data_IF_033622458600
#
_entry.id   IF_033622458600
#
_cell.length_a   1.000
_cell.length_b   1.000
_cell.length_c   1.000
_cell.angle_alpha   90.00
_cell.angle_beta   90.00
_cell.angle_gamma   90.00
#
_symmetry.space_group_name_H-M   'P 1'
#
loop_
_entity.id
_entity.type
_entity.pdbx_description
1 polymer ?
#
# COMPACT_ATOMS: atom_id res chain seq x y z
N UNK A 1 34.82 -5.71 -0.82
CA UNK A 1 33.10 -5.21 -0.91
C UNK A 1 31.95 -6.84 -1.07
N UNK A 2 31.54 -6.39 0.21
CA UNK A 2 30.11 -7.46 0.47
C UNK A 2 29.08 -6.73 0.69
N UNK A 3 28.01 -7.40 0.17
CA UNK A 3 27.01 -6.67 0.16
C UNK A 3 25.80 -7.94 0.09
N UNK A 4 24.53 -7.65 0.82
CA UNK A 4 23.76 -8.52 0.43
C UNK A 4 22.44 -7.77 0.06
N UNK A 5 21.57 -8.85 -0.95
CA UNK A 5 20.17 -8.20 -1.44
C UNK A 5 18.53 -9.23 -0.46
N UNK A 6 17.96 -8.33 -0.07
CA UNK A 6 16.67 -8.93 0.24
C UNK A 6 15.82 -8.67 -0.40
N UNK A 7 15.33 -10.64 -1.30
CA UNK A 7 14.72 -10.51 -1.96
C UNK A 7 13.07 -10.35 -1.81
N UNK A 8 11.96 -9.87 -2.41
CA UNK A 8 10.81 -9.62 -2.19
C UNK A 8 10.53 -10.60 -0.83
N UNK A 9 10.15 -11.64 -1.37
CA UNK A 9 10.00 -13.13 -0.71
C UNK A 9 10.67 -13.51 0.69
N UNK A 10 11.25 -12.53 1.65
CA UNK A 10 12.16 -12.68 2.57
C UNK A 10 13.35 -13.36 2.69
N UNK A 11 13.69 -13.89 1.30
CA UNK A 11 15.24 -14.72 0.95
C UNK A 11 16.33 -13.42 1.31
N UNK A 12 17.40 -13.72 1.88
CA UNK A 12 18.61 -12.73 1.99
C UNK A 12 19.63 -13.21 1.23
N UNK A 13 19.75 -12.85 0.68
CA UNK A 13 21.57 -13.72 -0.85
C UNK A 13 22.54 -12.39 -0.34
N UNK A 14 23.97 -12.85 -0.18
CA UNK A 14 24.75 -12.55 -0.34
C UNK A 14 25.50 -12.73 -1.90
N UNK A 15 25.89 -11.20 -2.20
CA UNK A 15 26.82 -11.62 -3.40
C UNK A 15 26.26 -11.46 -4.83
N UNK A 16 24.65 -11.87 -4.91
CA UNK A 16 24.07 -11.94 -5.91
C UNK A 16 24.69 -11.33 -7.45
N UNK A 17 24.85 -11.87 -8.43
CA UNK A 17 25.53 -11.64 -9.34
C UNK A 17 24.11 -10.39 -10.16
N UNK A 18 24.85 -9.86 -11.46
CA UNK A 18 23.86 -9.07 -12.04
C UNK A 18 22.30 -9.74 -12.73
N UNK A 19 22.60 -11.04 -13.20
CA UNK A 19 21.31 -11.78 -13.61
C UNK A 19 20.35 -11.75 -12.39
N UNK A 20 21.02 -12.04 -11.30
CA UNK A 20 19.84 -12.57 -10.19
C UNK A 20 19.57 -11.14 -9.26
N UNK A 21 20.15 -9.79 -9.41
CA UNK A 21 19.78 -8.61 -9.39
C UNK A 21 18.61 -8.35 -10.42
N UNK A 22 18.86 -8.71 -11.09
CA UNK A 22 18.08 -8.67 -12.09
C UNK A 22 16.31 -9.06 -12.07
N UNK A 23 16.39 -10.51 -11.48
CA UNK A 23 15.31 -11.28 -11.32
C UNK A 23 14.81 -10.74 -10.05
N UNK A 24 15.73 -10.38 -9.24
CA UNK A 24 15.57 -9.99 -7.99
C UNK A 24 14.11 -8.89 -7.84
N UNK A 25 14.65 -7.81 -8.51
CA UNK A 25 14.00 -6.66 -9.53
C UNK A 25 12.68 -6.88 -10.46
N UNK A 26 12.65 -7.71 -10.89
CA UNK A 26 11.18 -8.28 -11.76
C UNK A 26 10.33 -8.90 -10.78
N UNK A 27 10.69 -9.44 -9.57
CA UNK A 27 9.65 -10.13 -8.51
C UNK A 27 8.80 -8.75 -8.58
N UNK A 28 9.08 -7.66 -8.33
CA UNK A 28 7.92 -6.20 -8.40
C UNK A 28 7.31 -6.21 -9.11
N UNK A 29 7.29 -7.15 -10.57
CA UNK A 29 6.62 -5.99 -11.71
C UNK A 29 5.41 -7.13 -11.39
N UNK A 30 5.11 -8.36 -10.59
CA UNK A 30 3.47 -8.09 -10.31
C UNK A 30 3.27 -7.30 -8.82
N UNK A 31 1.98 -6.97 -8.84
CA UNK A 31 1.34 -5.99 -7.55
C UNK A 31 1.58 -7.44 -6.66
N UNK A 32 2.16 -6.93 -5.48
CA UNK A 32 1.53 -7.44 -4.08
C UNK A 32 1.54 -6.71 -2.94
N UNK A 33 0.70 -5.65 -1.80
CA UNK A 33 0.94 -4.77 -1.35
C UNK A 33 1.61 -5.13 0.10
N UNK A 34 1.25 -6.40 0.33
CA UNK A 34 1.99 -7.07 1.98
C UNK A 34 3.44 -6.97 1.61
N UNK A 35 4.58 -7.48 0.30
CA UNK A 35 5.67 -7.20 0.40
C UNK A 35 5.87 -6.07 -0.96
N UNK A 36 5.98 -4.86 -0.73
CA UNK A 36 5.83 -3.65 -1.90
C UNK A 36 7.87 -3.58 -2.09
N UNK A 37 8.49 -4.33 -1.31
CA UNK A 37 9.80 -3.85 -2.21
C UNK A 37 10.71 -4.92 -1.54
N UNK A 38 12.19 -4.47 -2.33
CA UNK A 38 13.48 -5.42 -2.37
C UNK A 38 14.39 -4.20 -1.98
N UNK A 39 15.51 -4.66 -1.25
CA UNK A 39 16.91 -4.32 -1.02
C UNK A 39 18.10 -4.58 -1.09
N UNK A 40 18.58 -3.48 -1.44
CA UNK A 40 20.51 -3.81 -1.70
C UNK A 40 21.30 -3.20 -0.19
N UNK A 41 21.99 -3.90 0.34
CA UNK A 41 22.93 -2.98 1.45
C UNK A 41 24.13 -3.83 1.22
N UNK A 42 25.01 -2.57 1.30
CA UNK A 42 26.38 -2.65 1.33
C UNK A 42 27.41 -2.88 2.44
N UNK A 43 28.31 -3.24 3.04
CA UNK A 43 29.13 -3.72 3.46
C UNK A 43 29.44 -2.45 4.58
N UNK A 44 29.65 -1.00 3.77
CA UNK A 44 29.87 0.45 4.36
C UNK A 44 28.14 0.74 5.08
N UNK A 45 27.02 0.17 4.91
CA UNK A 45 25.82 0.40 6.03
C UNK A 45 25.19 1.14 4.77
N UNK A 46 25.43 1.53 3.63
CA UNK A 46 24.40 2.00 2.38
C UNK A 46 23.64 1.23 1.65
N UNK A 47 22.02 1.42 1.92
CA UNK A 47 21.05 0.65 1.12
C UNK A 47 20.36 1.36 0.88
N UNK A 48 19.59 0.75 -0.74
CA UNK A 48 18.93 0.98 -1.73
C UNK A 48 17.74 0.29 -1.79
N UNK A 49 16.48 0.65 -0.90
CA UNK A 49 15.40 0.28 -1.18
C UNK A 49 14.55 0.48 -2.75
N UNK A 50 13.92 -0.53 -3.13
CA UNK A 50 13.41 0.03 -4.57
C UNK A 50 12.05 -0.78 -4.17
N UNK A 51 10.78 -0.24 -4.75
CA UNK A 51 9.52 -0.74 -4.50
C UNK A 51 9.07 -1.26 -5.73
N UNK A 52 7.51 -1.46 -5.80
CA UNK A 52 6.87 -1.61 -6.73
C UNK A 52 7.01 -0.53 -7.66
N UNK A 53 6.14 0.55 -6.82
CA UNK A 53 5.78 1.81 -7.24
C UNK A 53 6.75 2.22 -8.25
N UNK A 54 7.96 2.20 -8.50
CA UNK A 54 9.18 3.07 -8.83
C UNK A 54 9.78 3.82 -7.82
N UNK A 55 9.19 3.83 -6.75
CA UNK A 55 9.87 4.59 -5.22
C UNK A 55 11.14 3.68 -5.45
N UNK A 56 12.44 4.51 -5.13
CA UNK A 56 13.94 4.01 -4.61
C UNK A 56 14.13 5.16 -3.82
N UNK A 57 14.37 4.22 -2.56
CA UNK A 57 15.11 5.11 -1.18
C UNK A 57 16.94 5.13 -1.24
N UNK A 58 17.66 5.73 -0.88
CA UNK A 58 18.91 5.54 -0.84
C UNK A 58 19.27 6.09 1.31
N UNK A 59 19.96 5.64 1.50
CA UNK A 59 19.82 5.34 3.06
C UNK A 59 20.95 5.10 3.70
N UNK A 60 21.79 5.30 4.53
CA UNK A 60 22.61 4.58 5.62
C UNK A 60 22.34 5.09 6.97
N UNK A 61 21.59 4.47 7.59
CA UNK A 61 21.29 3.93 9.13
C UNK A 61 22.11 4.72 10.42
N UNK A 62 23.25 3.67 9.92
CA UNK A 62 24.09 3.80 10.85
C UNK A 62 24.96 5.59 10.98
N UNK A 63 25.12 6.19 9.30
CA UNK A 63 25.78 7.89 9.68
C UNK A 63 25.08 8.93 9.98
N UNK A 64 23.63 8.35 10.36
CA UNK A 64 22.68 9.87 11.13
C UNK A 64 22.85 11.11 9.47
N UNK A 65 22.78 10.49 8.31
CA UNK A 65 22.62 11.39 6.97
C UNK A 65 20.79 10.94 7.02
N UNK A 66 20.36 12.40 6.30
CA UNK A 66 18.97 12.51 5.71
C UNK A 66 18.84 11.08 4.54
N UNK A 67 17.50 10.29 4.59
CA UNK A 67 17.55 9.74 3.07
C UNK A 67 17.51 10.26 2.24
N UNK A 68 17.75 9.62 1.28
CA UNK A 68 16.75 10.67 -0.24
C UNK A 68 16.53 9.66 -1.07
N UNK A 69 15.12 10.27 -2.12
CA UNK A 69 14.65 9.40 -2.76
C UNK A 69 14.55 9.50 -3.98
N UNK A 70 14.01 8.67 -4.68
CA UNK A 70 13.47 9.18 -6.62
C UNK A 70 12.27 9.04 -6.78
N UNK A 71 11.57 8.82 -7.77
CA UNK A 71 10.12 8.63 -8.20
C UNK A 71 10.23 8.11 -9.48
N UNK A 72 9.49 6.95 -9.97
CA UNK A 72 9.41 6.52 -11.07
C UNK A 72 10.51 6.40 -12.11
N UNK A 73 11.34 5.28 -11.33
CA UNK A 73 12.86 4.44 -11.32
C UNK A 73 12.06 3.45 -11.89
N UNK A 74 13.05 3.12 -13.03
CA UNK A 74 12.64 2.21 -13.95
C UNK A 74 13.35 0.84 -13.46
N UNK A 75 12.87 -0.42 -13.91
CA UNK A 75 13.77 -1.55 -13.36
C UNK A 75 15.24 -1.80 -13.36
N UNK A 76 15.24 -0.99 -14.96
CA UNK A 76 16.69 -1.38 -15.83
C UNK A 76 17.75 -0.29 -14.61
N UNK A 77 17.06 0.73 -14.72
CA UNK A 77 17.81 2.11 -13.69
C UNK A 77 18.19 1.95 -12.26
N UNK A 78 16.87 1.42 -11.42
CA UNK A 78 17.29 0.37 -10.38
C UNK A 78 18.44 -0.90 -10.26
N UNK A 79 18.69 -1.58 -11.49
CA UNK A 79 19.43 -2.19 -11.58
C UNK A 79 21.00 -1.52 -11.20
N UNK A 80 20.85 -0.41 -12.54
CA UNK A 80 22.38 0.48 -12.23
C UNK A 80 22.54 0.85 -11.06
N UNK A 81 21.36 1.57 -10.57
CA UNK A 81 22.14 1.62 -9.35
C UNK A 81 22.49 0.68 -8.40
N UNK A 82 21.99 -0.43 -8.32
CA UNK A 82 22.44 -1.67 -7.59
C UNK A 82 23.83 -2.01 -8.14
N UNK A 83 23.66 -2.22 -8.98
CA UNK A 83 25.67 -2.44 -9.85
C UNK A 83 26.59 -1.35 -9.24
N UNK A 84 25.62 -0.10 -9.02
CA UNK A 84 26.84 0.77 -8.53
C UNK A 84 27.20 1.05 -7.24
N UNK A 85 26.09 0.56 -6.52
CA UNK A 85 26.44 -0.05 -4.67
C UNK A 85 26.68 -1.19 -4.18
N UNK A 86 26.97 -2.10 -5.33
CA UNK A 86 27.57 -3.46 -5.29
C UNK A 86 28.80 -3.26 -5.15
N UNK A 87 29.10 -2.63 -6.01
CA UNK A 87 30.86 -1.86 -6.56
C UNK A 87 31.44 -0.91 -5.41
N UNK A 88 31.03 -0.51 -4.41
CA UNK A 88 31.10 0.82 -3.36
C UNK A 88 31.05 2.08 -4.21
N UNK A 89 30.63 2.20 -5.31
CA UNK A 89 30.43 3.46 -5.98
C UNK A 89 29.63 4.53 -5.39
N UNK A 90 30.02 4.88 -3.61
CA UNK A 90 28.89 5.59 -3.63
C UNK A 90 28.95 7.22 -4.20
N UNK A 91 30.26 7.50 -4.22
CA UNK A 91 30.43 9.26 -4.74
C UNK A 91 29.42 8.81 -6.01
N UNK A 92 29.27 7.92 -7.11
CA UNK A 92 28.40 8.33 -7.92
C UNK A 92 27.15 8.03 -7.70
N UNK A 93 26.76 7.18 -7.01
CA UNK A 93 25.43 7.16 -6.82
C UNK A 93 24.57 8.37 -5.93
N UNK A 94 25.35 9.14 -5.49
CA UNK A 94 25.02 10.68 -5.14
C UNK A 94 25.08 11.61 -5.86
N UNK A 95 25.39 11.50 -6.73
CA UNK A 95 25.16 12.27 -8.48
C UNK A 95 23.83 12.31 -9.03
N UNK A 96 23.21 11.12 -8.63
CA UNK A 96 22.01 10.76 -9.09
C UNK A 96 20.82 12.14 -8.71
N UNK A 97 19.61 12.49 -9.48
CA UNK A 97 18.75 13.27 -9.02
C UNK A 97 18.32 13.19 -8.07
N UNK A 98 18.59 12.51 -6.64
CA UNK A 98 17.60 12.72 -5.54
C UNK A 98 17.26 13.81 -4.86
N UNK A 99 15.80 13.78 -4.12
CA UNK A 99 15.06 14.43 -3.49
C UNK A 99 15.87 13.72 -2.48
N UNK A 100 15.22 15.10 -0.89
CA UNK A 100 15.42 14.83 0.15
C UNK A 100 14.34 13.81 0.82
N UNK A 101 14.49 13.52 1.88
CA UNK A 101 13.15 12.32 2.55
C UNK A 101 13.29 11.00 2.07
N UNK A 102 12.24 10.36 3.05
CA UNK A 102 12.45 8.63 2.58
C UNK A 102 10.99 8.76 1.54
N UNK A 103 10.11 9.30 1.11
CA UNK A 103 9.79 9.29 0.03
C UNK A 103 8.75 11.38 0.22
N UNK A 104 8.27 11.76 -0.63
CA UNK A 104 7.50 12.85 -0.52
C UNK A 104 6.25 12.46 0.29
N UNK A 105 5.72 13.16 1.07
CA UNK A 105 4.49 13.10 1.68
C UNK A 105 3.59 12.39 0.40
N UNK A 106 2.78 11.53 0.04
CA UNK A 106 1.64 11.10 -0.77
C UNK A 106 0.85 12.19 -1.18
N UNK A 107 1.02 13.16 -2.59
CA UNK A 107 0.43 13.97 -2.64
C UNK A 107 -0.90 14.19 -2.63
N UNK A 108 -1.47 15.45 -2.18
CA UNK A 108 -2.45 15.35 -2.23
C UNK A 108 -3.70 14.77 -2.80
N UNK A 109 -3.60 14.73 -4.18
CA UNK A 109 -3.96 14.21 -5.38
C UNK A 109 -4.00 12.36 -5.26
N UNK A 110 -2.90 12.20 -5.23
CA UNK A 110 -2.99 10.78 -4.79
C UNK A 110 -3.78 10.51 -3.44
N UNK A 111 -3.69 11.22 -2.47
CA UNK A 111 -4.07 11.13 -1.13
C UNK A 111 -5.75 10.71 -1.70
N UNK A 112 -6.03 11.48 -2.53
CA UNK A 112 -7.55 12.14 -2.80
C UNK A 112 -7.76 11.06 -3.19
N UNK A 113 -7.13 10.15 -5.03
CA UNK A 113 -7.73 9.18 -4.93
C UNK A 113 -7.72 7.92 -4.25
N UNK A 114 -6.76 7.41 -3.69
CA UNK A 114 -6.91 6.47 -2.40
C UNK A 114 -7.99 6.31 -1.11
N UNK A 115 -8.17 7.74 -0.85
CA UNK A 115 -9.49 8.28 -0.42
C UNK A 115 -10.98 7.67 -0.72
N UNK A 116 -11.02 7.91 -2.12
CA UNK A 116 -11.88 7.92 -2.94
C UNK A 116 -12.49 6.52 -3.88
N UNK A 117 -10.96 5.52 -4.04
CA UNK A 117 -11.27 4.38 -4.01
C UNK A 117 -11.42 3.14 -2.85
N UNK A 118 -11.10 4.10 -1.56
CA UNK A 118 -11.63 3.11 -0.08
C UNK A 118 -12.80 3.14 -0.21
N UNK A 119 -13.66 4.42 -0.25
CA UNK A 119 -15.01 4.70 0.15
C UNK A 119 -15.45 3.72 -1.44
N UNK A 120 -15.51 4.10 -2.36
CA UNK A 120 -16.04 3.50 -3.26
C UNK A 120 -16.06 1.72 -3.06
N UNK A 121 -15.35 0.77 -1.91
CA UNK A 121 -14.85 -0.14 -1.67
C UNK A 121 -15.95 -0.20 -0.57
N UNK A 122 -16.01 0.20 -0.11
CA UNK A 122 -16.18 0.91 1.90
C UNK A 122 -17.95 0.64 1.11
N UNK A 123 -18.39 1.54 -0.03
CA UNK A 123 -20.00 1.47 -0.55
C UNK A 123 -20.67 0.01 -1.33
N UNK A 124 -19.58 -0.50 -1.94
CA UNK A 124 -19.57 -1.90 -2.56
C UNK A 124 -19.69 -2.53 -1.44
N UNK A 125 -19.21 -2.74 -0.30
CA UNK A 125 -19.62 -3.95 1.44
C UNK A 125 -20.76 -3.41 1.56
N UNK A 126 -21.20 -2.61 1.61
CA UNK A 126 -22.18 -1.56 2.28
C UNK A 126 -23.61 -2.15 1.51
N UNK A 127 -23.72 -1.86 0.58
CA UNK A 127 -24.36 -2.25 -0.58
C UNK A 127 -24.63 -4.07 -0.86
N UNK A 128 -23.41 -4.89 -0.48
CA UNK A 128 -23.94 -6.32 -0.25
C UNK A 128 -24.34 -6.52 0.67
N UNK A 129 -24.10 -5.94 2.24
CA UNK A 129 -24.55 -6.08 3.31
C UNK A 129 -26.02 -6.12 3.15
N UNK A 130 -26.29 -4.75 2.76
CA UNK A 130 -27.65 -4.14 2.65
C UNK A 130 -28.72 -4.97 1.74
N UNK A 131 -28.32 -5.59 0.51
CA UNK A 131 -28.95 -6.56 -0.14
C UNK A 131 -29.44 -7.44 0.39
N UNK A 132 -28.35 -8.14 1.23
CA UNK A 132 -28.43 -9.30 2.24
C UNK A 132 -29.30 -9.41 3.24
N UNK A 133 -29.86 -8.28 3.94
CA UNK A 133 -31.28 -8.16 4.50
C UNK A 133 -32.51 -8.13 3.51
N UNK A 134 -33.35 -9.45 4.47
CA UNK A 134 -34.54 -9.63 4.47
C UNK A 134 -35.70 -8.64 4.43
N UNK A 135 -36.46 -9.14 3.52
CA UNK A 135 -37.68 -7.81 3.75
C UNK A 135 -38.06 -7.19 4.39
N UNK A 136 -38.73 -6.27 4.56
CA UNK A 136 -39.53 -5.29 6.08
C UNK A 136 -40.91 -6.02 5.95
N UNK A 137 -41.20 -6.41 7.71
CA UNK A 137 -42.26 -7.02 7.75
C UNK A 137 -43.58 -6.06 7.61
N UNK A 138 -44.85 -6.23 7.46
CA UNK A 138 -45.61 -5.81 7.29
C UNK A 138 -46.35 -5.65 8.97
N UNK A 139 -46.04 -6.49 9.70
CA UNK A 139 -46.99 -6.45 10.84
C UNK A 139 -45.90 -6.05 12.38
N UNK A 140 -44.78 -5.80 12.62
CA UNK A 140 -44.13 -5.68 13.19
C UNK A 140 -43.50 -4.00 12.51
N UNK A 141 -43.38 -3.10 13.39
CA UNK A 141 -42.83 -1.86 13.24
C UNK A 141 -41.70 -1.48 13.46
N UNK A 142 -40.71 -0.71 12.78
CA UNK A 142 -39.38 -0.33 13.16
C UNK A 142 -39.38 -0.02 15.02
N UNK A 143 -38.84 -0.31 15.58
CA UNK A 143 -38.16 0.83 16.94
C UNK A 143 -37.59 1.94 16.94
N UNK A 144 -37.11 2.56 15.70
CA UNK A 144 -36.17 3.58 15.25
C UNK A 144 -37.29 4.63 15.64
N UNK A 145 -37.04 5.80 16.57
CA UNK A 145 -38.25 7.17 16.82
C UNK A 145 -38.30 7.64 15.47
N UNK A 146 -39.99 7.77 14.84
CA UNK A 146 -40.72 8.52 13.90
C UNK A 146 -39.98 7.75 12.89
N UNK A 147 -40.00 6.10 12.68
CA UNK A 147 -40.00 5.61 11.50
C UNK A 147 -41.07 4.58 11.43
N UNK A 148 -41.55 4.71 10.43
CA UNK A 148 -43.25 3.46 10.24
C UNK A 148 -42.50 2.41 9.45
N UNK A 149 -41.19 2.32 8.92
CA UNK A 149 -41.25 1.02 8.05
C UNK A 149 -41.19 -0.28 8.88
N UNK A 150 -41.25 -1.47 8.23
CA UNK A 150 -41.30 -2.83 8.91
C UNK A 150 -40.12 -2.98 9.51
N UNK A 151 -39.97 -3.74 9.97
CA UNK A 151 -38.83 -4.52 10.87
C UNK A 151 -38.61 -5.82 10.17
N UNK A 152 -36.97 -6.17 10.37
CA UNK A 152 -37.07 -7.14 9.28
C UNK A 152 -36.34 -8.45 10.01
N UNK A 153 -36.94 -9.84 9.42
CA UNK A 153 -36.75 -10.70 10.78
C UNK A 153 -35.20 -10.73 11.03
N UNK A 154 -35.94 -11.02 12.35
CA UNK A 154 -35.07 -11.00 13.70
C UNK A 154 -34.41 -10.17 14.17
N UNK A 155 -34.67 -9.23 13.60
CA UNK A 155 -34.14 -7.17 14.19
C UNK A 155 -35.87 -6.77 14.34
N UNK A 156 -35.38 -5.71 15.48
CA UNK A 156 -36.83 -5.11 15.46
C UNK A 156 -36.09 -3.45 14.73
N UNK A 157 -35.48 -3.65 14.03
CA UNK A 157 -35.41 -2.65 13.08
C UNK A 157 -35.25 -2.78 11.42
N UNK A 158 -36.43 -1.74 10.70
CA UNK A 158 -36.29 -1.59 9.25
C UNK A 158 -34.89 -1.89 8.47
N UNK A 159 -34.76 -2.22 7.59
CA UNK A 159 -33.20 -2.58 6.73
C UNK A 159 -32.45 -1.31 6.73
N UNK A 160 -33.02 -0.28 6.72
CA UNK A 160 -31.92 1.14 6.91
C UNK A 160 -31.57 1.28 8.55
N UNK A 161 -32.34 1.32 9.52
CA UNK A 161 -32.12 1.29 10.74
C UNK A 161 -31.40 -0.29 11.59
N UNK A 162 -31.37 -1.21 11.15
CA UNK A 162 -30.81 -2.17 11.36
C UNK A 162 -29.13 -1.99 10.43
N UNK A 163 -29.48 -1.23 9.44
CA UNK A 163 -27.86 -1.45 8.86
C UNK A 163 -26.97 0.06 9.76
N UNK A 164 -27.88 0.57 10.28
CA UNK A 164 -27.07 1.80 10.89
C UNK A 164 -26.54 1.59 12.45
N UNK A 165 -27.68 0.09 12.92
CA UNK A 165 -26.98 0.21 14.41
C UNK A 165 -25.84 -1.21 14.12
N UNK A 166 -25.84 -1.77 12.71
CA UNK A 166 -24.47 -2.86 12.38
C UNK A 166 -23.25 -1.89 12.15
N UNK A 167 -23.42 -0.73 11.32
CA UNK A 167 -22.32 -0.33 10.63
C UNK A 167 -21.95 1.28 11.59
N UNK A 168 -22.87 1.67 12.41
CA UNK A 168 -22.65 2.34 13.06
C UNK A 168 -22.45 4.03 12.72
N UNK A 169 -23.50 3.75 11.19
CA UNK A 169 -23.01 5.26 10.64
C UNK A 169 -24.05 5.36 9.74
N UNK A 170 -24.54 6.78 9.48
CA UNK A 170 -26.04 6.79 8.44
C UNK A 170 -26.01 5.66 7.23
N UNK A 171 -26.75 5.11 6.86
CA UNK A 171 -27.10 4.54 5.66
C UNK A 171 -26.90 4.76 4.33
N UNK A 172 -26.27 5.08 3.51
CA UNK A 172 -26.34 5.44 2.18
C UNK A 172 -27.56 4.93 1.15
N UNK A 173 -28.31 3.92 1.71
CA UNK A 173 -29.06 3.40 0.97
C UNK A 173 -30.84 3.59 1.14
N UNK A 174 -31.60 4.05 0.71
CA UNK A 174 -32.95 4.21 0.67
C UNK A 174 -34.35 3.33 0.30
N UNK A 175 -33.82 2.50 -1.09
CA UNK A 175 -34.54 1.53 -1.82
C UNK A 175 -35.25 0.33 -1.10
#
# INVERSE_FOLDING_TARGET
MNYFAQTRWGGSENLPDENRMREILAELEKSDPEHPDTWLTHESGWTLSVYESGLVIFENMESGEEPRHQLGVSREKALELWLKLSRGEIAAINQEPWRAGQAPARGAEEREEIIRKSEAVTLALDREFYDRLAPERTTVHCRHAGCQKGAIPNSVFCRVHHFENIRHRPCPFHD
#
